data_IF_199460982985
#
_entry.id   IF_199460982985
#
_cell.length_a   1.000
_cell.length_b   1.000
_cell.length_c   1.000
_cell.angle_alpha   90.00
_cell.angle_beta   90.00
_cell.angle_gamma   90.00
#
_symmetry.space_group_name_H-M   'P 1'
#
loop_
_entity.id
_entity.type
_entity.pdbx_description
1 polymer ?
#
# COMPACT_ATOMS: atom_id res chain seq x y z
N UNK A 1 10.16 0.97 13.16
CA UNK A 1 11.81 0.99 13.84
C UNK A 1 11.74 0.67 15.19
N UNK A 2 11.12 0.45 16.10
CA UNK A 2 11.36 0.23 17.18
C UNK A 2 11.32 -1.07 17.28
N UNK A 3 10.65 -2.59 16.56
CA UNK A 3 10.73 -3.39 16.31
C UNK A 3 11.99 -3.95 15.76
N UNK A 4 12.96 -3.23 14.86
CA UNK A 4 14.01 -3.49 14.21
C UNK A 4 13.51 -3.46 12.76
N UNK A 5 12.03 -2.64 11.79
CA UNK A 5 12.03 -2.44 10.74
C UNK A 5 12.76 -1.33 10.12
N UNK A 6 13.25 -1.17 9.36
CA UNK A 6 14.35 -0.01 8.63
C UNK A 6 14.24 0.13 7.65
N UNK A 7 12.83 -0.69 6.65
CA UNK A 7 12.46 -0.30 5.34
C UNK A 7 10.71 -1.04 5.54
N UNK A 8 10.02 -0.08 4.98
CA UNK A 8 8.50 -0.13 4.73
C UNK A 8 7.89 -0.26 3.60
N UNK A 9 7.16 -0.92 3.04
CA UNK A 9 6.19 -1.08 1.77
C UNK A 9 4.78 -0.16 1.93
N UNK A 10 5.64 1.87 2.54
CA UNK A 10 4.42 2.80 2.29
C UNK A 10 4.85 3.83 2.08
N UNK A 11 4.22 4.72 1.44
CA UNK A 11 2.62 4.97 1.28
C UNK A 11 2.46 3.87 -0.22
N UNK A 12 1.02 3.55 -0.05
CA UNK A 12 0.34 2.71 -0.92
C UNK A 12 -0.09 4.32 -1.60
N UNK A 13 0.05 4.73 -3.13
CA UNK A 13 -0.47 5.59 -3.98
C UNK A 13 -1.05 5.22 -5.07
N UNK A 14 -1.72 4.18 -5.29
CA UNK A 14 -2.42 3.57 -5.95
C UNK A 14 -3.61 5.18 -6.34
N UNK A 15 -3.99 5.26 -7.80
CA UNK A 15 -5.41 6.02 -7.80
C UNK A 15 -6.14 5.14 -8.43
N UNK A 16 -7.33 5.06 -8.26
CA UNK A 16 -8.54 4.49 -8.52
C UNK A 16 -9.95 4.59 -8.47
N UNK A 17 -10.09 4.20 -9.71
CA UNK A 17 -11.74 4.83 -10.04
C UNK A 17 -12.94 3.68 -9.59
N UNK A 18 -12.34 2.28 -10.27
CA UNK A 18 -13.32 1.46 -9.92
C UNK A 18 -13.39 0.47 -8.50
N UNK A 19 -14.67 0.77 -8.08
CA UNK A 19 -14.56 0.09 -6.79
C UNK A 19 -14.72 -1.34 -6.75
N UNK A 20 -14.72 -2.00 -7.45
CA UNK A 20 -14.59 -3.26 -7.83
C UNK A 20 -13.09 -4.02 -7.65
N UNK A 21 -11.54 -3.30 -7.69
CA UNK A 21 -10.82 -3.64 -7.08
C UNK A 21 -10.42 -3.49 -5.95
N UNK A 22 -10.38 -4.63 -5.19
CA UNK A 22 -9.97 -5.30 -4.14
C UNK A 22 -9.19 -4.73 -3.08
N UNK A 23 -8.27 -3.74 -3.75
CA UNK A 23 -6.77 -2.97 -2.73
C UNK A 23 -7.58 -1.86 -3.39
N UNK A 24 -8.61 -1.15 -3.83
CA UNK A 24 -9.38 -0.28 -3.33
C UNK A 24 -9.08 0.83 -2.36
N UNK A 25 -9.01 -0.23 -1.10
CA UNK A 25 -9.64 0.33 0.50
C UNK A 25 -7.90 0.80 0.80
N UNK A 26 -7.00 0.51 0.23
CA UNK A 26 -5.68 1.04 0.58
C UNK A 26 -5.21 2.00 -0.39
N UNK A 27 -6.05 2.79 -1.18
CA UNK A 27 -5.91 3.93 -1.91
C UNK A 27 -5.75 5.23 -0.71
N UNK A 28 -5.49 6.51 -1.44
CA UNK A 28 -5.65 7.83 -0.72
C UNK A 28 -6.86 8.92 -1.46
N UNK A 29 -7.89 8.11 -1.86
CA UNK A 29 -8.90 8.01 -2.37
C UNK A 29 -8.98 8.78 -4.06
N UNK A 30 -9.98 9.37 -4.30
CA UNK A 30 -9.72 9.49 -5.81
C UNK A 30 -9.31 11.27 -6.02
N UNK A 31 -8.71 11.87 -5.45
CA UNK A 31 -8.20 13.29 -5.65
C UNK A 31 -6.91 12.99 -5.09
N UNK A 32 -5.96 13.10 -6.93
CA UNK A 32 -4.59 13.45 -6.82
C UNK A 32 -3.67 14.23 -6.15
N UNK A 33 -4.24 15.73 -5.56
CA UNK A 33 -3.94 16.81 -4.86
C UNK A 33 -4.07 16.17 -3.47
N UNK A 34 -4.94 15.38 -3.19
CA UNK A 34 -5.22 15.02 -1.74
C UNK A 34 -4.21 13.79 -1.75
N UNK A 35 -3.78 12.77 -2.35
CA UNK A 35 -3.09 11.66 -2.63
C UNK A 35 -1.59 12.61 -2.34
N UNK A 36 -1.29 13.45 -2.95
CA UNK A 36 0.34 13.67 -3.08
C UNK A 36 0.29 14.76 -1.73
N UNK A 37 -0.40 15.35 -1.09
CA UNK A 37 -0.50 15.86 0.45
C UNK A 37 -0.32 14.42 1.43
N UNK A 38 -0.90 13.60 0.98
CA UNK A 38 -0.86 13.05 1.86
C UNK A 38 0.47 11.47 1.77
N UNK A 39 1.00 11.44 0.21
CA UNK A 39 2.16 11.11 0.23
C UNK A 39 3.55 11.84 0.73
N UNK A 40 3.23 13.06 0.52
CA UNK A 40 4.16 14.23 1.21
C UNK A 40 4.50 13.85 3.03
N UNK A 41 2.86 13.73 3.23
CA UNK A 41 2.78 14.07 5.05
C UNK A 41 3.34 12.21 5.25
N UNK A 42 3.41 11.26 4.67
CA UNK A 42 3.45 9.70 5.15
C UNK A 42 4.86 9.47 4.68
N UNK A 43 5.83 10.04 3.51
CA UNK A 43 7.11 9.83 3.64
C UNK A 43 7.68 10.97 4.53
N UNK A 44 7.38 11.98 4.96
CA UNK A 44 8.26 12.71 5.79
C UNK A 44 8.15 11.98 6.96
N UNK A 45 6.84 11.60 7.41
CA UNK A 45 6.42 10.85 8.96
C UNK A 45 7.11 9.43 9.39
N UNK A 46 7.19 8.78 8.06
CA UNK A 46 8.28 7.55 7.99
C UNK A 46 9.95 8.03 8.15
N UNK A 47 10.31 8.86 7.09
CA UNK A 47 11.75 9.09 7.48
C UNK A 47 12.70 10.13 7.84
N UNK A 48 11.67 10.99 8.65
CA UNK A 48 11.76 12.17 8.92
C UNK A 48 13.14 13.18 8.63
N UNK A 49 13.25 13.88 8.98
CA UNK A 49 14.11 14.87 8.30
C UNK A 49 15.58 14.42 7.69
N UNK A 50 15.99 13.24 8.16
CA UNK A 50 16.96 11.98 7.50
C UNK A 50 16.69 11.13 8.10
N UNK A 51 16.68 10.06 6.83
CA UNK A 51 17.23 8.61 7.14
C UNK A 51 18.12 7.95 8.26
N UNK A 52 18.77 8.51 8.76
CA UNK A 52 20.24 8.49 9.53
C UNK A 52 19.36 8.90 11.41
N UNK A 53 18.11 9.41 11.39
CA UNK A 53 17.36 10.06 12.31
C UNK A 53 16.96 8.84 13.00
N UNK A 54 17.04 9.02 14.74
CA UNK A 54 16.47 7.94 15.38
C UNK A 54 14.90 7.90 14.97
N UNK A 55 13.99 6.46 14.95
CA UNK A 55 13.00 6.68 14.19
C UNK A 55 12.77 6.34 13.05
N UNK A 56 13.54 7.34 12.23
CA UNK A 56 13.11 6.98 10.34
C UNK A 56 12.98 5.29 9.93
N UNK A 57 12.43 5.52 9.22
CA UNK A 57 12.31 4.10 8.49
C UNK A 57 12.06 4.49 7.24
N UNK A 58 12.77 3.71 6.12
CA UNK A 58 12.62 3.95 4.37
C UNK A 58 11.02 3.29 3.81
N UNK A 59 11.01 4.93 3.29
CA UNK A 59 9.77 4.54 3.02
C UNK A 59 9.23 4.28 1.25
N UNK A 60 8.32 2.81 1.05
CA UNK A 60 8.58 2.94 -0.23
C UNK A 60 7.21 3.25 -0.94
N UNK A 61 7.28 4.25 -2.07
CA UNK A 61 6.23 4.48 -3.05
C UNK A 61 5.61 3.64 -3.92
N UNK A 62 4.34 3.32 -3.20
CA UNK A 62 4.09 2.37 -4.39
C UNK A 62 2.55 2.23 -5.04
N UNK A 63 1.73 1.57 -5.83
CA UNK A 63 2.67 0.70 -6.90
C UNK A 63 2.71 1.64 -8.07
N UNK A 64 4.10 1.93 -8.18
CA UNK A 64 4.81 2.59 -9.47
C UNK A 64 4.36 1.67 -10.78
N UNK A 65 3.02 1.77 -11.61
CA UNK A 65 2.10 2.77 -12.03
C UNK A 65 1.17 2.45 -12.51
N UNK A 66 0.08 2.81 -12.34
CA UNK A 66 -1.38 2.63 -12.58
C UNK A 66 -2.26 2.15 -12.40
N UNK A 67 -1.81 0.52 -11.23
CA UNK A 67 -2.24 -0.69 -11.59
C UNK A 67 -3.26 -0.35 -10.55
N UNK A 68 -3.98 1.04 -10.35
CA UNK A 68 -5.99 1.01 -9.75
C UNK A 68 -6.41 1.13 -11.03
N UNK A 69 -5.96 1.28 -11.80
CA UNK A 69 -6.85 1.11 -13.08
C UNK A 69 -6.80 -0.11 -14.09
N UNK A 70 -6.43 -1.10 -12.88
CA UNK A 70 -6.94 -2.48 -13.84
C UNK A 70 -8.47 -2.89 -14.63
N UNK A 71 -8.17 -2.90 -15.83
CA UNK A 71 -9.42 -3.32 -16.27
C UNK A 71 -10.66 -4.00 -15.40
N UNK A 72 -11.99 -3.32 -15.91
CA UNK A 72 -13.12 -4.20 -14.77
C UNK A 72 -12.36 -4.32 -13.49
N UNK A 73 -11.46 -3.93 -12.71
CA UNK A 73 -11.40 -3.72 -11.30
C UNK A 73 -10.44 -5.47 -10.80
N UNK A 74 -10.36 -6.12 -12.03
CA UNK A 74 -9.28 -7.06 -12.24
C UNK A 74 -8.36 -6.83 -11.81
N UNK A 75 -7.83 -7.83 -10.79
CA UNK A 75 -6.34 -7.34 -10.37
C UNK A 75 -5.17 -7.84 -11.46
N UNK A 76 -4.19 -7.49 -11.26
CA UNK A 76 -2.95 -7.97 -12.28
C UNK A 76 -3.45 -7.58 -13.70
N UNK A 77 -4.61 -6.93 -14.18
CA UNK A 77 -4.96 -6.99 -15.11
C UNK A 77 -4.64 -5.74 -16.08
N UNK A 78 -4.41 -5.35 -17.61
CA UNK A 78 -3.82 -4.47 -18.16
C UNK A 78 -4.80 -3.27 -17.90
N UNK A 79 -4.11 -2.02 -17.92
CA UNK A 79 -4.30 -0.51 -18.17
C UNK A 79 -4.19 0.15 -19.41
N UNK A 80 -4.71 0.79 -19.55
CA UNK A 80 -5.48 1.84 -20.89
C UNK A 80 -5.07 3.16 -20.18
N UNK A 81 -4.11 4.11 -19.87
CA UNK A 81 -4.41 5.26 -19.40
C UNK A 81 -3.62 5.89 -20.71
N UNK A 82 -3.86 6.88 -21.00
CA UNK A 82 -3.41 8.38 -21.94
C UNK A 82 -2.51 8.91 -20.95
N UNK A 83 -1.52 9.48 -21.98
CA UNK A 83 -0.64 10.34 -21.43
C UNK A 83 -1.20 12.01 -20.65
N UNK A 84 -2.13 12.06 -20.72
CA UNK A 84 -2.93 12.86 -20.15
C UNK A 84 -3.20 12.25 -19.12
N UNK A 85 -3.92 11.52 -18.96
CA UNK A 85 -3.93 10.71 -17.51
C UNK A 85 -3.08 10.79 -16.56
N UNK A 86 -2.37 10.04 -17.25
CA UNK A 86 -0.77 9.27 -16.26
C UNK A 86 -0.04 10.66 -15.92
N UNK A 87 -0.42 11.87 -16.35
CA UNK A 87 0.53 13.16 -16.11
C UNK A 87 -0.67 13.68 -14.98
N UNK A 88 -1.81 13.74 -14.92
CA UNK A 88 -2.58 14.17 -14.17
C UNK A 88 -2.99 13.76 -13.23
N UNK A 89 -3.60 12.50 -13.05
CA UNK A 89 -4.42 11.67 -12.22
C UNK A 89 -3.04 10.35 -11.54
N UNK A 90 -2.27 10.23 -11.80
CA UNK A 90 -1.00 8.86 -11.68
C UNK A 90 0.38 9.19 -10.84
N UNK A 91 0.52 10.54 -11.93
CA UNK A 91 1.82 10.80 -11.49
C UNK A 91 1.92 12.15 -10.43
N UNK A 92 1.04 12.88 -9.90
CA UNK A 92 0.81 13.76 -8.85
C UNK A 92 1.47 13.10 -7.40
N UNK A 93 1.04 12.18 -7.55
CA UNK A 93 1.03 11.74 -5.90
C UNK A 93 2.72 11.00 -5.76
N UNK A 94 3.07 10.20 -6.73
CA UNK A 94 4.50 9.49 -6.79
C UNK A 94 5.27 10.70 -7.33
N UNK A 95 5.16 12.16 -8.12
CA UNK A 95 6.01 13.22 -7.85
C UNK A 95 5.86 13.80 -6.40
N UNK A 96 5.32 13.82 -6.06
CA UNK A 96 4.91 14.31 -4.37
C UNK A 96 6.13 13.41 -3.57
N UNK A 97 6.14 12.18 -3.56
CA UNK A 97 6.32 11.15 -2.83
C UNK A 97 7.68 11.48 -2.84
N UNK A 98 8.38 11.42 -4.21
CA UNK A 98 10.10 11.76 -4.74
C UNK A 98 10.46 12.88 -4.74
N UNK A 99 9.90 14.14 -4.37
CA UNK A 99 10.15 15.41 -4.11
C UNK A 99 10.46 15.37 -2.41
N UNK A 100 9.21 14.59 -1.63
CA UNK A 100 10.05 14.51 -0.24
C UNK A 100 10.78 13.67 0.16
N UNK A 101 11.56 12.77 -1.08
CA UNK A 101 13.06 11.93 -0.60
C UNK A 101 12.19 10.39 -0.54
N UNK A 102 11.41 10.30 -0.91
CA UNK A 102 11.33 8.88 -0.66
C UNK A 102 12.52 8.05 -1.30
N UNK A 103 12.57 6.81 -0.41
CA UNK A 103 13.69 6.07 -0.37
C UNK A 103 13.51 5.51 -1.72
N UNK A 104 12.52 4.69 -1.85
CA UNK A 104 12.45 3.96 -2.44
C UNK A 104 11.11 3.51 -3.12
N UNK A 105 10.82 3.50 -4.39
CA UNK A 105 10.05 2.56 -5.41
C UNK A 105 9.49 1.51 -6.15
N UNK A 106 8.22 0.67 -5.39
CA UNK A 106 8.09 -0.59 -5.91
C UNK A 106 7.29 -0.02 -7.22
N UNK A 107 7.51 -0.92 -8.50
CA UNK A 107 6.75 -1.03 -9.89
C UNK A 107 5.66 -1.73 -9.46
N UNK A 108 4.48 -1.51 -10.15
CA UNK A 108 3.12 -2.34 -10.09
C UNK A 108 2.95 -3.61 -10.91
N UNK A 109 2.07 -4.06 -10.76
CA UNK A 109 1.98 -5.56 -11.81
C UNK A 109 1.49 -5.90 -13.20
N UNK A 110 0.96 -4.27 -13.66
CA UNK A 110 0.26 -4.55 -14.58
C UNK A 110 0.53 -4.01 -15.94
N UNK A 111 0.16 -4.07 -17.15
CA UNK A 111 0.54 -3.84 -18.04
C UNK A 111 -0.06 -2.34 -18.20
N UNK A 112 0.98 -1.60 -19.28
CA UNK A 112 0.11 0.21 -19.14
C UNK A 112 0.29 -0.12 -20.99
N UNK A 113 -1.03 0.05 -21.51
CA UNK A 113 -1.00 0.18 -22.66
C UNK A 113 -0.15 -0.81 -23.67
N UNK A 114 0.05 -2.20 -23.34
CA UNK A 114 0.61 -3.54 -23.68
C UNK A 114 1.80 -3.66 -23.19
N UNK A 115 2.48 -2.81 -22.50
CA UNK A 115 4.00 -3.12 -21.96
C UNK A 115 3.91 -3.05 -20.45
N UNK A 116 4.12 -4.42 -19.66
CA UNK A 116 4.05 -4.60 -18.73
C UNK A 116 5.31 -3.03 -17.89
N UNK A 117 4.98 -3.08 -16.80
CA UNK A 117 5.55 -1.77 -15.50
C UNK A 117 7.20 -1.70 -15.62
N UNK A 118 6.74 -3.71 -15.25
CA UNK A 118 8.42 -3.94 -14.84
C UNK A 118 9.15 -3.99 -15.70
N UNK A 119 8.59 -3.82 -17.54
CA UNK A 119 9.78 -3.92 -18.87
C UNK A 119 9.79 -2.62 -19.31
N UNK A 120 8.77 -1.44 -18.85
CA UNK A 120 9.02 -0.35 -19.39
C UNK A 120 10.11 0.30 -19.11
N UNK A 121 10.84 0.63 -19.81
CA UNK A 121 12.11 1.51 -19.79
C UNK A 121 11.54 2.87 -19.47
N UNK A 122 10.56 3.45 -20.47
CA UNK A 122 9.92 4.42 -20.67
C UNK A 122 9.31 4.99 -18.95
N UNK A 123 8.27 4.52 -18.01
CA UNK A 123 8.27 4.64 -17.21
C UNK A 123 9.28 4.58 -15.46
N UNK A 124 10.12 3.57 -15.93
CA UNK A 124 10.68 2.95 -14.72
C UNK A 124 12.25 4.48 -14.54
N UNK A 125 12.54 4.28 -16.49
CA UNK A 125 13.61 5.35 -16.37
C UNK A 125 13.26 6.74 -16.66
N UNK A 126 13.03 6.80 -18.21
CA UNK A 126 12.87 7.76 -18.64
C UNK A 126 11.79 9.08 -17.87
N UNK A 127 10.36 8.38 -17.46
CA UNK A 127 9.56 9.27 -16.33
C UNK A 127 9.99 9.52 -14.75
N UNK A 128 10.58 8.60 -14.79
CA UNK A 128 10.53 8.47 -12.78
C UNK A 128 11.95 8.92 -12.49
N UNK A 129 12.91 8.47 -13.12
CA UNK A 129 14.10 9.04 -12.82
C UNK A 129 14.87 10.25 -13.77
N UNK A 130 14.36 9.81 -15.38
CA UNK A 130 14.60 11.25 -15.65
C UNK A 130 13.49 12.27 -15.72
N UNK A 131 12.63 12.43 -15.82
CA UNK A 131 11.50 13.77 -15.72
C UNK A 131 11.36 13.73 -13.94
N UNK A 132 11.18 12.70 -13.11
CA UNK A 132 10.42 12.93 -11.93
C UNK A 132 11.72 13.16 -10.71
N UNK A 133 13.19 13.12 -11.67
CA UNK A 133 14.13 12.49 -10.13
C UNK A 133 14.55 11.69 -9.27
N UNK A 134 13.64 10.77 -9.30
CA UNK A 134 14.09 9.94 -8.60
C UNK A 134 15.31 9.44 -8.55
N UNK A 135 16.04 9.35 -7.32
CA UNK A 135 17.41 8.65 -7.21
C UNK A 135 17.55 7.70 -6.27
N UNK A 136 16.96 7.13 -5.74
CA UNK A 136 16.78 5.63 -5.13
C UNK A 136 16.49 4.33 -5.71
N UNK A 137 16.39 3.74 -5.34
CA UNK A 137 16.56 2.45 -6.03
C UNK A 137 14.65 2.00 -5.75
N UNK A 138 14.47 1.02 -6.93
CA UNK A 138 13.18 0.72 -7.76
C UNK A 138 13.26 -1.15 -7.16
N UNK A 139 12.57 -1.16 -6.63
CA UNK A 139 11.98 -2.76 -6.10
C UNK A 139 10.78 -3.43 -7.02
N UNK A 140 11.13 -5.02 -7.26
CA UNK A 140 10.02 -5.43 -8.04
C UNK A 140 8.79 -5.62 -7.02
N UNK A 141 7.32 -6.01 -7.98
CA UNK A 141 6.91 -6.21 -6.78
C UNK A 141 7.03 -7.76 -6.47
N UNK A 142 6.23 -8.21 -5.90
CA UNK A 142 6.18 -9.83 -5.45
C UNK A 142 5.84 -10.46 -6.53
N UNK A 143 6.60 -10.98 -6.77
CA UNK A 143 6.94 -12.28 -8.18
C UNK A 143 6.87 -11.22 -9.59
N UNK A 144 6.97 -10.13 -9.72
CA UNK A 144 6.57 -8.96 -10.85
C UNK A 144 7.37 -9.13 -11.71
N UNK A 145 8.61 -9.17 -11.69
CA UNK A 145 9.55 -10.13 -12.96
C UNK A 145 9.50 -11.31 -13.25
N UNK A 146 9.11 -12.29 -12.53
CA UNK A 146 9.35 -13.93 -13.57
C UNK A 146 7.69 -13.80 -14.01
N UNK A 147 6.55 -12.34 -13.98
CA UNK A 147 4.98 -12.19 -14.68
C UNK A 147 5.82 -11.87 -16.03
N UNK A 148 6.56 -11.25 -16.24
CA UNK A 148 6.98 -10.92 -17.62
C UNK A 148 6.47 -11.76 -18.71
N UNK A 149 6.86 -13.24 -17.68
CA UNK A 149 6.64 -14.20 -19.20
C UNK A 149 5.17 -14.59 -19.47
N UNK A 150 4.18 -14.23 -18.01
CA UNK A 150 2.58 -14.26 -18.33
C UNK A 150 2.20 -13.52 -19.25
N UNK A 151 2.86 -12.06 -19.51
CA UNK A 151 2.28 -11.04 -20.28
C UNK A 151 3.02 -11.57 -21.87
N UNK A 152 4.12 -12.19 -22.01
CA UNK A 152 4.63 -12.90 -23.26
C UNK A 152 5.55 -11.85 -23.84
N UNK A 153 6.36 -10.97 -22.38
CA UNK A 153 6.93 -10.29 -22.71
C UNK A 153 8.81 -10.84 -22.94
N UNK A 154 9.23 -12.29 -22.35
CA UNK A 154 9.72 -13.05 -21.78
C UNK A 154 9.63 -14.56 -22.12
N UNK A 155 10.53 -15.22 -22.61
CA UNK A 155 10.32 -16.42 -22.50
C UNK A 155 10.84 -17.27 -21.49
N UNK A 156 11.71 -17.08 -20.70
CA UNK A 156 12.60 -17.62 -19.45
C UNK A 156 12.94 -16.49 -18.62
N UNK A 157 12.97 -16.85 -17.52
CA UNK A 157 13.57 -16.13 -16.06
C UNK A 157 14.72 -15.43 -16.46
N UNK A 158 16.19 -15.81 -17.05
CA UNK A 158 17.02 -14.88 -17.80
C UNK A 158 16.68 -13.96 -18.84
N UNK A 159 15.64 -14.05 -19.40
CA UNK A 159 15.04 -12.96 -20.66
C UNK A 159 14.24 -11.91 -19.71
N UNK A 160 13.15 -12.14 -18.43
CA UNK A 160 12.70 -11.53 -17.42
C UNK A 160 13.37 -10.72 -16.75
N UNK A 161 14.85 -11.50 -16.54
CA UNK A 161 15.54 -10.56 -15.56
C UNK A 161 16.59 -9.13 -16.23
N UNK A 162 16.51 -10.03 -17.91
CA UNK A 162 16.98 -8.91 -18.67
C UNK A 162 16.39 -7.72 -18.93
N UNK A 163 14.96 -7.81 -19.22
CA UNK A 163 14.36 -6.62 -19.72
C UNK A 163 13.74 -5.45 -18.33
N UNK A 164 13.61 -6.59 -17.35
CA UNK A 164 13.75 -5.48 -15.93
C UNK A 164 14.89 -4.88 -15.07
N UNK A 165 15.71 -5.28 -15.18
CA UNK A 165 17.18 -4.49 -15.73
C UNK A 165 17.37 -3.45 -16.11
N UNK A 166 17.20 -3.95 -17.69
CA UNK A 166 17.61 -2.94 -18.41
C UNK A 166 16.12 -1.21 -18.89
N UNK A 167 15.02 -1.83 -17.73
CA UNK A 167 13.49 -1.07 -17.32
C UNK A 167 14.31 -0.35 -16.60
N UNK A 168 15.21 -0.30 -14.94
CA UNK A 168 15.45 0.08 -14.18
C UNK A 168 14.88 -0.34 -12.86
N UNK A 169 14.44 -1.45 -12.99
CA UNK A 169 14.29 -2.65 -11.64
C UNK A 169 15.69 -2.50 -10.96
N UNK A 170 15.84 -2.10 -9.78
CA UNK A 170 17.06 -2.17 -8.81
C UNK A 170 17.26 -3.80 -8.29
N UNK A 171 16.08 -3.93 -7.46
CA UNK A 171 16.25 -5.09 -6.86
C UNK A 171 14.79 -6.34 -6.70
N UNK A 172 14.99 -7.34 -7.11
CA UNK A 172 14.11 -8.61 -7.14
C UNK A 172 13.43 -8.82 -6.22
N UNK A 173 12.08 -8.65 -5.81
CA UNK A 173 11.56 -9.49 -5.08
C UNK A 173 10.92 -10.44 -4.89
N UNK A 174 11.68 -11.82 -4.77
CA UNK A 174 11.05 -13.58 -4.45
C UNK A 174 11.37 -14.21 -5.39
N UNK A 175 11.38 -13.53 -6.82
CA UNK A 175 11.33 -14.52 -7.84
C UNK A 175 12.85 -14.97 -7.98
N UNK A 176 13.73 -14.89 -7.35
CA UNK A 176 15.47 -15.08 -7.87
C UNK A 176 15.76 -15.09 -9.16
N UNK A 177 15.15 -14.14 -10.16
CA UNK A 177 15.39 -14.11 -11.33
C UNK A 177 16.87 -13.44 -11.41
N UNK A 178 17.33 -12.54 -10.31
CA UNK A 178 18.25 -11.73 -10.52
C UNK A 178 19.31 -12.55 -10.22
N UNK A 179 19.05 -13.30 -8.75
CA UNK A 179 20.20 -13.96 -8.36
C UNK A 179 20.73 -15.72 -9.11
N UNK A 180 19.66 -15.83 -9.59
CA UNK A 180 20.14 -17.08 -10.41
C UNK A 180 20.55 -17.09 -11.99
N UNK A 181 20.30 -15.79 -12.65
CA UNK A 181 20.74 -15.43 -14.22
C UNK A 181 21.59 -13.99 -14.80
N UNK A 182 21.50 -12.87 -13.70
CA UNK A 182 22.33 -11.73 -13.71
C UNK A 182 23.80 -12.02 -14.14
N UNK A 183 24.57 -13.22 -13.64
CA UNK A 183 26.05 -13.59 -13.99
C UNK A 183 26.48 -14.15 -15.16
N UNK A 184 25.45 -14.95 -15.75
CA UNK A 184 25.50 -15.57 -16.86
C UNK A 184 25.02 -14.20 -17.85
N UNK A 185 23.85 -13.44 -17.55
CA UNK A 185 23.99 -12.52 -18.60
C UNK A 185 24.55 -11.42 -19.05
N UNK A 186 25.50 -11.17 -17.93
CA UNK A 186 26.83 -10.30 -18.21
C UNK A 186 27.80 -11.36 -19.21
N UNK A 187 28.26 -12.49 -18.35
CA UNK A 187 28.99 -12.85 -19.17
C UNK A 187 28.65 -13.35 -20.61
N UNK A 188 27.80 -13.60 -20.85
CA UNK A 188 27.05 -13.07 -22.32
C UNK A 188 27.06 -12.48 -23.40
N UNK A 189 27.24 -11.07 -22.28
CA UNK A 189 27.22 -9.56 -23.04
C UNK A 189 26.10 -9.04 -22.92
N UNK A 190 25.24 -10.15 -22.64
CA UNK A 190 23.52 -9.36 -22.90
C UNK A 190 22.94 -8.13 -22.08
N UNK A 191 24.03 -7.84 -20.80
CA UNK A 191 23.76 -7.03 -19.84
C UNK A 191 25.34 -5.98 -19.24
N UNK A 192 25.49 -5.21 -19.55
CA UNK A 192 26.68 -4.79 -18.65
C UNK A 192 26.79 -4.70 -17.66
N UNK A 193 28.19 -5.38 -16.67
CA UNK A 193 28.45 -4.65 -15.52
C UNK A 193 28.00 -3.68 -15.18
N UNK A 194 28.14 -2.29 -15.66
CA UNK A 194 27.94 -1.14 -15.70
C UNK A 194 26.65 -1.02 -15.05
N UNK A 195 25.60 -2.19 -15.63
CA UNK A 195 23.75 -1.96 -15.32
C UNK A 195 23.42 -2.28 -14.14
N UNK A 196 24.63 -3.44 -13.21
CA UNK A 196 24.45 -4.00 -11.71
C UNK A 196 24.91 -3.01 -10.66
N UNK A 197 26.55 -2.49 -11.47
CA UNK A 197 26.74 -1.85 -10.57
C UNK A 197 26.06 -0.23 -10.31
N UNK A 198 25.48 0.04 -11.46
CA UNK A 198 23.90 1.20 -10.73
C UNK A 198 23.21 0.82 -10.21
N UNK A 199 22.47 -0.47 -9.95
CA UNK A 199 21.62 -0.89 -9.26
C UNK A 199 21.99 -1.38 -7.81
N UNK A 200 23.62 -1.93 -7.58
CA UNK A 200 23.77 -1.83 -6.38
C UNK A 200 24.20 -0.77 -5.80
N UNK A 201 24.56 -0.13 -6.53
CA UNK A 201 24.96 1.37 -5.61
C UNK A 201 23.68 2.36 -5.31
N UNK A 202 22.63 2.41 -6.07
CA UNK A 202 21.10 3.00 -5.71
C UNK A 202 20.51 2.32 -4.02
N UNK A 203 21.30 0.90 -3.74
CA UNK A 203 20.62 -0.07 -2.87
C UNK A 203 21.67 0.35 -1.54
N UNK A 204 23.10 0.09 -1.89
CA UNK A 204 24.22 0.69 -1.02
C UNK A 204 23.94 1.73 -0.87
N UNK A 205 23.43 3.44 -1.57
CA UNK A 205 23.38 4.63 -0.96
C UNK A 205 22.35 4.79 0.01
N UNK A 206 21.27 3.99 0.30
CA UNK A 206 20.08 3.87 0.95
C UNK A 206 20.25 3.42 2.34
N UNK A 207 21.28 2.19 2.32
CA UNK A 207 21.87 1.71 3.43
C UNK A 207 22.70 2.55 4.17
N UNK A 208 23.54 3.29 3.67
CA UNK A 208 24.79 4.63 3.63
C UNK A 208 23.47 5.52 4.65
N UNK A 209 22.83 6.07 3.92
CA UNK A 209 21.89 7.32 4.27
C UNK A 209 21.70 6.77 5.75
N UNK A 210 21.34 5.42 5.33
CA UNK A 210 20.23 5.02 7.12
C UNK A 210 21.51 5.28 8.09
N UNK A 211 22.63 4.93 7.79
CA UNK A 211 23.84 4.64 8.61
C UNK A 211 24.08 3.40 9.07
N UNK A 212 23.51 2.14 8.62
CA UNK A 212 23.40 1.05 8.25
C UNK A 212 24.93 -0.03 8.60
N UNK A 213 25.82 0.51 7.77
CA UNK A 213 27.08 0.26 7.67
C UNK A 213 28.03 0.45 9.51
N UNK A 214 27.38 1.45 10.10
CA UNK A 214 28.18 1.76 11.22
C UNK A 214 27.13 1.06 12.28
N UNK A 215 25.75 1.36 12.29
CA UNK A 215 25.23 0.74 12.90
C UNK A 215 23.92 -0.04 12.14
N UNK A 216 24.15 -1.53 12.26
CA UNK A 216 22.98 -2.44 11.01
C UNK A 216 22.01 -2.77 12.06
N UNK A 217 22.03 -2.46 13.43
CA UNK A 217 20.87 -2.71 14.85
C UNK A 217 20.45 -1.46 14.92
N UNK A 218 19.57 -0.98 14.74
CA UNK A 218 18.86 0.16 15.32
C UNK A 218 17.99 0.28 16.72
N UNK A 219 18.49 0.56 17.75
CA UNK A 219 17.99 0.82 18.36
C UNK A 219 17.33 1.78 19.05
N UNK A 220 15.83 1.76 19.39
CA UNK A 220 14.92 2.78 19.69
C UNK A 220 14.03 2.84 21.01
N UNK A 221 14.00 3.76 21.66
CA UNK A 221 12.73 3.69 22.60
C UNK A 221 11.90 3.58 22.48
N UNK A 222 10.69 2.87 22.88
CA UNK A 222 9.43 2.09 22.34
C UNK A 222 8.71 3.60 22.68
N UNK A 223 7.47 3.59 21.66
CA UNK A 223 6.72 4.59 21.15
C UNK A 223 5.54 4.56 22.06
N UNK A 224 4.84 5.78 22.91
CA UNK A 224 3.53 6.00 23.50
C UNK A 224 2.11 5.67 22.42
N UNK A 225 2.24 3.69 23.04
CA UNK A 225 1.23 2.93 22.09
C UNK A 225 -0.35 3.61 22.29
N UNK A 226 -0.33 4.03 23.49
CA UNK A 226 -1.84 4.63 23.65
C UNK A 226 -1.90 5.94 23.23
N UNK A 227 -0.80 7.19 23.11
CA UNK A 227 -1.06 8.64 21.91
C UNK A 227 -1.25 7.68 20.79
N UNK A 228 -0.71 6.96 19.85
CA UNK A 228 -0.49 6.75 18.65
C UNK A 228 -2.04 6.05 18.50
N UNK A 229 -2.64 5.08 19.40
CA UNK A 229 -3.99 5.01 19.42
C UNK A 229 -4.98 5.95 18.90
N UNK A 230 -4.68 6.62 20.01
CA UNK A 230 -5.40 7.72 19.92
C UNK A 230 -5.60 9.19 18.76
N UNK A 231 -4.53 9.20 18.37
CA UNK A 231 -4.22 9.62 17.21
C UNK A 231 -5.15 8.94 15.86
N UNK A 232 -5.02 7.60 15.73
CA UNK A 232 -5.49 6.64 14.76
C UNK A 232 -6.81 6.62 14.95
N UNK A 233 -7.61 7.01 16.45
CA UNK A 233 -9.05 6.71 16.17
C UNK A 233 -9.38 8.31 15.90
N UNK A 234 -8.27 9.16 16.21
CA UNK A 234 -9.00 10.53 15.09
C UNK A 234 -9.14 10.28 14.28
N UNK A 235 -8.29 10.20 13.31
CA UNK A 235 -8.03 9.90 12.10
C UNK A 235 -8.88 8.97 11.43
N UNK A 236 -9.49 7.85 12.23
CA UNK A 236 -10.71 7.09 11.52
C UNK A 236 -11.86 7.61 11.73
N UNK A 237 -11.97 8.71 12.74
CA UNK A 237 -13.41 9.63 12.66
C UNK A 237 -13.65 10.16 11.75
N UNK A 238 -12.25 11.14 11.39
CA UNK A 238 -12.36 11.70 9.88
C UNK A 238 -12.55 10.71 8.40
N UNK A 239 -12.02 9.91 8.81
CA UNK A 239 -12.50 9.06 7.67
C UNK A 239 -14.05 8.82 6.81
N UNK A 240 -14.84 8.68 7.96
CA UNK A 240 -16.40 8.67 8.05
C UNK A 240 -17.13 9.13 7.29
N UNK A 241 -17.95 8.43 6.39
CA UNK A 241 -18.60 9.44 5.00
C UNK A 241 -19.83 9.34 5.40
N UNK A 242 -21.06 10.10 5.91
CA UNK A 242 -21.97 10.18 5.98
C UNK A 242 -22.93 10.49 5.05
N UNK A 243 -23.11 9.32 4.49
CA UNK A 243 -23.74 9.64 2.71
C UNK A 243 -25.25 9.76 2.79
N UNK A 244 -26.48 9.21 4.17
CA UNK A 244 -27.56 9.75 4.29
C UNK A 244 -27.65 9.54 5.83
N UNK A 245 -28.35 10.55 6.14
CA UNK A 245 -28.90 10.75 7.49
C UNK A 245 -31.01 11.71 7.32
N UNK A 246 -31.61 10.99 6.41
CA UNK A 246 -32.90 10.95 6.55
C UNK A 246 -33.27 10.62 8.15
N UNK A 247 -34.81 12.03 8.73
CA UNK A 247 -35.21 11.80 9.57
C UNK A 247 -34.69 12.17 10.87
N UNK A 248 -33.29 12.49 11.07
CA UNK A 248 -31.76 12.60 11.62
C UNK A 248 -31.98 11.86 12.47
N UNK A 249 -31.45 10.06 11.81
CA UNK A 249 -31.53 8.84 12.85
C UNK A 249 -30.07 9.19 13.75
N UNK A 250 -29.19 9.75 12.68
CA UNK A 250 -28.14 9.82 13.08
C UNK A 250 -27.91 11.28 14.28
N UNK A 251 -26.93 10.81 15.59
CA UNK A 251 -26.57 10.20 15.99
C UNK A 251 -27.71 9.14 16.93
N UNK A 252 -27.14 8.03 16.86
CA UNK A 252 -28.37 7.37 17.93
C UNK A 252 -28.70 7.84 19.16
N UNK A 253 -29.76 7.54 19.41
CA UNK A 253 -29.88 7.55 21.38
C UNK A 253 -29.36 6.34 21.66
N UNK A 254 -28.92 6.77 22.96
CA UNK A 254 -28.48 5.68 24.14
C UNK A 254 -29.75 5.22 24.34
N UNK A 255 -30.92 5.14 24.63
CA UNK A 255 -32.14 4.21 25.26
C UNK A 255 -32.63 3.54 24.09
N UNK A 256 -31.82 3.87 22.88
CA UNK A 256 -33.13 2.97 21.72
C UNK A 256 -32.18 1.39 22.03
N UNK A 257 -33.15 0.42 21.93
CA UNK A 257 -32.68 -1.03 21.85
C UNK A 257 -31.84 -1.21 20.07
N UNK A 258 -30.95 -1.83 19.91
CA UNK A 258 -30.50 -1.80 18.87
C UNK A 258 -30.11 -3.36 18.31
N UNK A 259 -30.20 -4.01 17.08
CA UNK A 259 -30.17 -4.59 16.69
C UNK A 259 -28.47 -4.72 15.65
N UNK A 260 -27.41 -5.51 15.82
CA UNK A 260 -26.52 -5.55 15.24
C UNK A 260 -25.84 -6.52 14.80
N UNK A 261 -25.66 -6.05 13.29
CA UNK A 261 -25.59 -8.02 12.48
C UNK A 261 -24.73 -7.58 11.03
N UNK A 262 -24.09 -8.74 10.34
CA UNK A 262 -23.41 -8.55 9.38
C UNK A 262 -21.91 -9.11 9.48
N UNK A 263 -21.23 -9.32 8.64
CA UNK A 263 -19.77 -9.86 8.45
C UNK A 263 -18.94 -9.51 9.40
N UNK A 264 -18.66 -8.31 9.87
CA UNK A 264 -17.68 -7.54 10.05
C UNK A 264 -18.16 -6.94 11.54
N UNK A 265 -19.54 -7.38 12.34
CA UNK A 265 -19.66 -7.19 13.05
C UNK A 265 -18.81 -7.43 14.55
N UNK A 266 -18.94 -8.76 14.43
CA UNK A 266 -18.33 -9.27 15.46
C UNK A 266 -17.11 -9.86 15.53
N UNK A 267 -16.36 -9.76 14.31
CA UNK A 267 -15.10 -10.07 14.08
C UNK A 267 -13.93 -9.01 13.87
N UNK A 268 -13.34 -9.29 15.02
CA UNK A 268 -11.77 -8.09 15.12
C UNK A 268 -10.76 -8.04 14.54
N UNK A 269 -10.37 -9.51 13.65
CA UNK A 269 -8.98 -9.85 12.96
C UNK A 269 -9.48 -9.02 11.65
N UNK A 270 -10.91 -9.25 11.14
CA UNK A 270 -10.77 -8.13 9.67
C UNK A 270 -10.29 -6.69 9.73
N UNK A 271 -10.56 -6.12 10.58
CA UNK A 271 -9.94 -4.83 10.91
C UNK A 271 -8.30 -4.54 10.59
N UNK A 272 -7.73 -5.16 10.28
CA UNK A 272 -5.98 -5.79 10.49
C UNK A 272 -5.82 -5.65 9.10
N UNK A 273 -6.81 -5.62 8.46
CA UNK A 273 -6.15 -6.21 6.48
C UNK A 273 -5.35 -6.84 6.04
N UNK A 274 -5.32 -7.07 4.54
CA UNK A 274 -4.89 -8.68 4.22
C UNK A 274 -3.14 -8.67 4.34
N UNK A 275 -2.79 -7.70 5.28
CA UNK A 275 -1.17 -7.67 4.80
C UNK A 275 -0.30 -7.97 6.25
N UNK A 276 -1.13 -8.33 7.29
CA UNK A 276 -0.92 -8.55 8.49
C UNK A 276 -0.47 -10.15 8.99
N UNK A 277 0.83 -10.63 8.93
CA UNK A 277 1.38 -11.85 9.15
C UNK A 277 1.24 -12.18 10.48
N UNK A 278 1.30 -11.81 12.10
CA UNK A 278 1.05 -11.60 13.23
C UNK A 278 0.02 -10.93 13.55
N UNK A 279 -1.10 -12.02 13.74
CA UNK A 279 -2.81 -11.40 14.32
C UNK A 279 -2.41 -11.78 15.82
N UNK A 280 -1.65 -12.60 16.34
CA UNK A 280 -1.41 -13.30 17.90
C UNK A 280 -1.49 -11.98 18.61
N UNK A 281 -0.18 -11.31 18.82
CA UNK A 281 0.28 -10.25 19.48
C UNK A 281 -0.85 -9.07 19.64
N UNK A 282 -1.91 -8.85 19.01
CA UNK A 282 -2.69 -7.67 18.70
C UNK A 282 -4.03 -7.72 17.88
N UNK A 283 -5.12 -8.42 18.53
CA UNK A 283 -6.46 -8.16 18.33
C UNK A 283 -7.32 -6.86 18.47
N UNK A 284 -7.33 -6.59 17.33
CA UNK A 284 -8.25 -5.49 17.79
C UNK A 284 -9.80 -5.93 18.01
N UNK A 285 -10.14 -4.45 18.84
CA UNK A 285 -11.78 -4.79 19.66
C UNK A 285 -12.37 -4.76 17.91
N UNK A 286 -13.84 -5.94 18.58
CA UNK A 286 -14.97 -5.81 17.16
C UNK A 286 -15.53 -4.62 17.27
N UNK A 287 -15.91 -4.52 16.44
CA UNK A 287 -17.36 -3.18 16.21
C UNK A 287 -18.53 -3.07 17.08
N UNK A 288 -18.91 -4.52 17.64
CA UNK A 288 -19.90 -4.94 18.40
C UNK A 288 -19.40 -4.45 19.90
N UNK A 289 -17.77 -5.05 19.98
CA UNK A 289 -17.60 -4.60 21.55
C UNK A 289 -17.17 -2.75 21.59
N UNK A 290 -16.78 -2.63 20.49
CA UNK A 290 -16.63 -0.85 20.65
C UNK A 290 -17.87 -0.13 20.94
N UNK A 291 -19.42 -0.60 20.45
CA UNK A 291 -20.54 -0.09 20.85
C UNK A 291 -20.36 -0.17 21.89
N UNK A 292 -20.44 -1.88 22.43
CA UNK A 292 -21.11 -2.53 23.77
C UNK A 292 -19.85 -1.28 25.27
N UNK A 293 -19.07 -1.17 24.57
CA UNK A 293 -17.83 -0.31 25.39
C UNK A 293 -18.44 1.43 25.62
N UNK A 294 -18.63 2.29 24.39
CA UNK A 294 -19.33 3.11 24.63
C UNK A 294 -20.58 3.43 24.90
N UNK A 295 -21.03 2.53 24.81
CA UNK A 295 -22.86 2.59 25.28
C UNK A 295 -22.76 1.11 26.46
N UNK A 296 -22.65 1.54 27.72
CA UNK A 296 -22.99 0.14 28.32
C UNK A 296 -24.21 -0.23 28.71
N UNK A 297 -25.21 0.85 28.56
CA UNK A 297 -26.51 0.83 29.31
C UNK A 297 -27.17 0.71 27.90
N UNK A 298 -26.89 0.47 26.50
CA UNK A 298 -27.88 0.68 25.35
C UNK A 298 -27.76 -1.00 25.21
N UNK A 299 -29.55 -1.28 25.01
CA UNK A 299 -29.74 -2.96 25.11
C UNK A 299 -28.94 -3.14 23.66
N UNK A 300 -28.21 -3.66 23.19
CA UNK A 300 -27.56 -4.08 22.18
C UNK A 300 -27.98 -5.85 21.81
N UNK A 301 -28.12 -6.21 21.08
CA UNK A 301 -28.08 -7.76 20.73
C UNK A 301 -27.56 -8.01 19.55
N UNK A 302 -26.54 -8.93 19.13
CA UNK A 302 -25.60 -8.85 18.13
C UNK A 302 -26.23 -10.30 17.63
N UNK A 303 -26.12 -10.49 16.19
CA UNK A 303 -26.61 -11.89 15.25
C UNK A 303 -25.68 -11.91 14.65
N UNK A 304 -25.13 -12.88 14.16
CA UNK A 304 -24.35 -13.71 12.73
C UNK A 304 -24.66 -13.97 11.70
N UNK A 305 -26.26 -14.08 11.67
CA UNK A 305 -26.79 -14.68 10.62
C UNK A 305 -28.30 -13.88 10.20
N UNK A 306 -28.42 -14.00 8.87
CA UNK A 306 -29.51 -13.84 8.51
C UNK A 306 -31.00 -13.96 8.70
N UNK A 307 -31.32 -15.18 9.27
CA UNK A 307 -32.67 -15.72 9.77
C UNK A 307 -32.42 -15.16 11.19
N UNK A 308 -31.67 -14.94 11.95
CA UNK A 308 -31.84 -14.60 13.17
C UNK A 308 -31.78 -13.17 13.77
N UNK A 309 -31.28 -12.68 12.28
CA UNK A 309 -30.97 -11.07 12.71
C UNK A 309 -32.64 -10.29 11.72
N UNK A 310 -33.29 -10.75 10.97
CA UNK A 310 -34.48 -10.45 10.76
C UNK A 310 -35.51 -10.84 12.36
N UNK A 311 -35.70 -11.71 12.60
CA UNK A 311 -36.46 -11.65 13.96
C UNK A 311 -36.01 -10.47 15.07
N UNK A 312 -34.78 -10.67 15.11
CA UNK A 312 -34.26 -9.39 16.35
C UNK A 312 -34.11 -8.09 15.96
N UNK A 313 -34.07 -7.75 14.38
CA UNK A 313 -34.80 -6.84 13.78
C UNK A 313 -36.21 -6.52 14.03
N UNK A 314 -36.88 -6.67 13.69
CA UNK A 314 -38.73 -6.67 14.10
C UNK A 314 -38.84 -5.95 15.79
N UNK A 315 -37.83 -6.48 16.51
CA UNK A 315 -38.44 -6.56 18.24
C UNK A 315 -37.07 -5.03 18.24
N UNK A 316 -36.17 -3.95 17.30
CA UNK A 316 -35.40 -3.31 17.57
C UNK A 316 -36.18 -1.79 16.88
N UNK A 317 -35.87 -0.65 17.71
CA UNK A 317 -35.75 0.43 17.34
C UNK A 317 -34.64 0.84 16.06
N UNK A 318 -33.54 -0.11 16.23
CA UNK A 318 -32.64 0.55 15.30
C UNK A 318 -31.85 -0.91 14.88
N UNK A 319 -31.87 -1.10 13.77
CA UNK A 319 -30.37 -1.94 13.01
C UNK A 319 -29.19 -1.12 12.84
N UNK A 320 -28.09 -1.74 12.96
CA UNK A 320 -26.52 -1.51 12.33
C UNK A 320 -26.18 -2.67 11.27
N UNK A 321 -26.47 -2.19 10.23
CA UNK A 321 -25.40 -3.52 9.32
C UNK A 321 -24.07 -3.29 8.89
N UNK A 322 -23.23 -4.30 9.63
CA UNK A 322 -21.61 -4.00 9.40
C UNK A 322 -21.55 -4.90 7.94
N UNK A 323 -21.58 -4.07 6.96
CA UNK A 323 -21.10 -4.99 5.57
C UNK A 323 -20.08 -4.31 5.16
N UNK A 324 -19.23 -5.36 4.15
CA UNK A 324 -18.10 -4.76 3.54
C UNK A 324 -18.21 -4.80 1.96
#
# INVERSE_FOLDING_TARGET
AYDGINWTFCPMLDFCHDPRWGRIIECQGEDPYLASKLAEAIVKGFQTDSLSNEGAVAACAKHYIGYGASEGGRDYNHTEISDYALWNNYIPAFRSAVNSGAATVMNSFNEMNGIPVAASRRLLTDILRGKLGFDGFVISDWGAISQLKNHCMAENDAGAAELALKAGIDMDMVDDCYFNHLEELVASGRISEELINLSVERVLKIKDKMGLFEKPIRSFNRPDIKENARLAGKMCAQTAVLLKNEGNLLPLDKGQKITVTGPFAGVGGEHSGSWVILTEAYKPQSFIDAIRAYAPNTRIEYKDNLASSYLAARNSDVVICALG
#
